data_IF_641854414544
#
_entry.id   IF_641854414544
#
_cell.length_a   1.000
_cell.length_b   1.000
_cell.length_c   1.000
_cell.angle_alpha   90.00
_cell.angle_beta   90.00
_cell.angle_gamma   90.00
#
_symmetry.space_group_name_H-M   'P 1'
#
loop_
_entity.id
_entity.type
_entity.pdbx_description
1 polymer ?
#
# COMPACT_ATOMS: atom_id res chain seq x y z
N UNK A 1 -5.90 1.37 -12.41
CA UNK A 1 -6.08 0.66 -11.12
C UNK A 1 -5.09 0.47 -10.43
N UNK A 2 -4.69 0.81 -9.02
CA UNK A 2 -4.00 0.39 -8.16
C UNK A 2 -4.14 -1.34 -7.91
N UNK A 3 -5.38 -2.11 -8.12
CA UNK A 3 -5.86 -3.06 -7.64
C UNK A 3 -4.54 -4.04 -8.67
N UNK A 4 -4.08 -4.71 -7.70
CA UNK A 4 -3.11 -6.09 -7.84
C UNK A 4 -1.50 -5.84 -7.56
N UNK A 5 -1.03 -4.51 -7.18
CA UNK A 5 0.26 -4.16 -6.60
C UNK A 5 0.68 -4.87 -5.85
N UNK A 6 -0.12 -4.66 -4.55
CA UNK A 6 0.09 -5.27 -3.23
C UNK A 6 0.09 -6.77 -3.41
N UNK A 7 -0.66 -7.58 -4.06
CA UNK A 7 -0.86 -8.84 -4.59
C UNK A 7 0.13 -9.46 -5.02
N UNK A 8 1.12 -8.67 -5.88
CA UNK A 8 2.37 -8.96 -6.63
C UNK A 8 3.21 -9.65 -5.94
N UNK A 9 3.65 -8.36 -4.66
CA UNK A 9 4.55 -8.36 -3.47
C UNK A 9 4.18 -9.64 -2.88
N UNK A 10 2.61 -9.82 -1.99
CA UNK A 10 2.40 -10.62 -0.96
C UNK A 10 1.88 -12.36 -1.61
N UNK A 11 1.37 -12.26 -2.96
CA UNK A 11 1.29 -13.49 -3.38
C UNK A 11 2.42 -14.33 -5.02
N UNK A 12 2.51 -12.40 -5.43
CA UNK A 12 3.64 -12.95 -6.93
C UNK A 12 5.09 -12.70 -6.39
N UNK A 13 5.16 -12.30 -5.44
CA UNK A 13 6.56 -12.79 -5.25
C UNK A 13 7.59 -11.84 -5.84
N UNK A 14 7.25 -10.67 -6.25
CA UNK A 14 7.45 -9.04 -6.35
C UNK A 14 8.39 -8.59 -5.49
N UNK A 15 9.81 -8.07 -5.90
CA UNK A 15 10.88 -8.24 -5.17
C UNK A 15 10.81 -6.15 -5.33
N UNK A 16 10.27 -5.74 -6.23
CA UNK A 16 10.69 -4.59 -7.06
C UNK A 16 9.71 -3.89 -7.49
N UNK A 17 9.26 -2.63 -7.56
CA UNK A 17 8.22 -2.41 -8.73
C UNK A 17 8.81 -0.78 -9.74
N UNK A 18 8.76 -0.90 -10.66
CA UNK A 18 9.43 0.24 -11.52
C UNK A 18 8.66 0.92 -12.35
N UNK A 19 8.10 2.21 -12.59
CA UNK A 19 6.82 2.54 -13.48
C UNK A 19 7.84 3.06 -14.87
N UNK A 20 6.62 2.97 -15.74
CA UNK A 20 7.75 3.09 -17.43
C UNK A 20 8.29 4.03 -17.64
N UNK A 21 7.25 5.33 -17.26
CA UNK A 21 7.44 6.79 -18.01
C UNK A 21 7.09 7.48 -16.89
N UNK A 22 8.27 7.98 -15.95
CA UNK A 22 8.21 9.03 -15.41
C UNK A 22 7.53 9.98 -15.85
N UNK A 23 8.01 11.03 -17.11
CA UNK A 23 7.47 12.26 -17.61
C UNK A 23 7.50 11.78 -19.38
N UNK A 24 6.23 12.58 -19.62
CA UNK A 24 5.81 12.68 -21.08
C UNK A 24 7.52 12.62 -21.85
N UNK A 25 7.37 11.68 -22.56
CA UNK A 25 8.39 10.91 -23.35
C UNK A 25 8.21 10.88 -25.21
N UNK A 26 8.53 11.06 -26.05
CA UNK A 26 7.95 10.77 -27.39
C UNK A 26 7.07 9.56 -27.51
N UNK A 27 5.82 9.60 -27.21
CA UNK A 27 4.51 8.31 -27.65
C UNK A 27 3.85 7.67 -26.61
N UNK A 28 3.26 8.43 -25.69
CA UNK A 28 2.49 8.21 -24.69
C UNK A 28 1.76 9.30 -24.00
N UNK A 29 0.53 8.53 -23.50
CA UNK A 29 -0.09 9.31 -22.08
C UNK A 29 -0.05 9.53 -20.95
N UNK A 30 1.01 7.73 -21.17
CA UNK A 30 0.73 6.81 -19.73
C UNK A 30 2.20 7.25 -19.11
N UNK A 31 1.81 8.57 -18.06
CA UNK A 31 3.28 8.94 -17.68
C UNK A 31 2.71 9.35 -15.94
N UNK A 32 3.72 9.37 -14.94
CA UNK A 32 3.06 9.48 -13.50
C UNK A 32 3.24 11.31 -13.56
N UNK A 33 4.17 11.94 -13.76
CA UNK A 33 3.83 13.33 -13.98
C UNK A 33 4.26 13.98 -15.32
N UNK A 34 3.18 14.98 -15.39
CA UNK A 34 2.80 15.60 -16.33
C UNK A 34 3.87 16.97 -16.41
N UNK A 35 4.31 17.45 -17.51
CA UNK A 35 5.34 19.19 -17.33
C UNK A 35 4.80 19.62 -17.99
N UNK A 36 4.01 20.60 -18.04
CA UNK A 36 3.18 21.60 -18.62
C UNK A 36 3.89 23.28 -18.67
N UNK A 37 4.06 23.54 -19.49
CA UNK A 37 4.82 25.14 -19.49
C UNK A 37 5.67 25.37 -18.66
N UNK A 38 6.66 24.19 -17.90
CA UNK A 38 7.47 24.50 -16.82
C UNK A 38 6.62 24.43 -15.11
N UNK A 39 5.50 24.09 -15.33
CA UNK A 39 4.66 23.28 -14.48
C UNK A 39 4.71 21.97 -13.73
N UNK A 40 5.15 21.54 -13.09
CA UNK A 40 5.38 19.86 -12.76
C UNK A 40 3.45 20.33 -12.02
N UNK A 41 3.15 18.97 -12.43
CA UNK A 41 2.02 18.44 -12.86
C UNK A 41 1.72 16.96 -12.45
N UNK A 42 1.99 16.56 -11.20
CA UNK A 42 1.80 14.80 -10.18
C UNK A 42 0.39 14.32 -10.50
N UNK A 43 -0.15 13.34 -10.98
CA UNK A 43 -1.01 12.56 -11.43
C UNK A 43 -1.47 11.24 -10.71
N UNK A 44 -2.44 10.78 -10.46
CA UNK A 44 -2.65 9.86 -9.25
C UNK A 44 -1.69 8.88 -8.99
N UNK A 45 -1.32 8.06 -9.57
CA UNK A 45 -0.36 7.24 -10.22
C UNK A 45 0.85 7.65 -8.80
N UNK A 46 1.22 9.07 -9.43
CA UNK A 46 2.28 9.65 -8.44
C UNK A 46 2.43 9.78 -6.94
N UNK A 47 1.03 9.74 -6.63
CA UNK A 47 1.21 9.97 -5.27
C UNK A 47 0.99 8.04 -4.58
N UNK A 48 0.35 7.29 -5.36
CA UNK A 48 -0.73 6.10 -5.02
C UNK A 48 1.27 5.71 -5.04
N UNK A 49 2.52 5.69 -5.61
CA UNK A 49 3.81 5.21 -5.52
C UNK A 49 4.36 5.60 -4.75
N UNK A 50 4.01 7.21 -4.71
CA UNK A 50 4.98 7.97 -3.28
C UNK A 50 4.38 7.37 -2.15
N UNK A 51 2.80 6.61 -1.64
CA UNK A 51 2.81 5.42 -0.69
C UNK A 51 3.77 4.48 -0.35
N UNK A 52 3.95 3.84 -1.23
CA UNK A 52 4.79 2.40 -1.39
C UNK A 52 6.91 3.46 -0.82
N UNK A 53 6.82 4.55 -1.96
CA UNK A 53 8.24 4.92 -2.21
C UNK A 53 8.82 5.63 -1.12
N UNK A 54 8.05 6.40 -0.27
CA UNK A 54 8.66 6.97 0.51
C UNK A 54 8.92 6.57 2.05
N UNK A 55 8.43 5.40 2.26
CA UNK A 55 8.55 4.78 3.18
C UNK A 55 8.95 3.28 3.39
N UNK A 56 8.96 2.11 2.35
CA UNK A 56 9.96 1.22 1.94
C UNK A 56 11.15 1.52 1.69
N UNK A 57 12.15 1.10 2.49
CA UNK A 57 13.59 1.22 1.91
C UNK A 57 13.91 0.17 1.26
N UNK A 58 15.30 0.25 0.52
CA UNK A 58 15.32 -0.41 0.12
C UNK A 58 16.27 -1.32 0.75
N UNK A 59 16.37 -3.02 0.39
CA UNK A 59 16.19 -4.37 0.99
C UNK A 59 15.41 -4.66 2.71
N UNK A 60 13.93 -3.53 2.37
CA UNK A 60 13.11 -4.18 3.79
C UNK A 60 12.63 -5.92 2.82
N UNK A 61 11.92 -6.14 4.09
CA UNK A 61 11.48 -7.49 3.49
C UNK A 61 10.01 -7.43 3.85
N UNK A 62 9.06 -7.98 3.09
CA UNK A 62 7.33 -8.36 3.05
C UNK A 62 7.34 -9.19 3.99
N UNK A 63 6.65 -8.85 4.93
CA UNK A 63 5.95 -9.78 6.38
C UNK A 63 5.11 -10.76 5.47
N UNK A 64 5.13 -11.90 6.48
CA UNK A 64 4.35 -13.29 5.56
C UNK A 64 3.02 -13.17 6.23
N UNK A 65 2.47 -12.70 7.03
CA UNK A 65 1.23 -12.51 7.61
C UNK A 65 0.54 -10.72 7.94
N UNK A 66 -0.39 -10.37 7.42
CA UNK A 66 -1.10 -9.53 7.60
C UNK A 66 -2.60 -9.42 7.49
N UNK A 67 -3.67 -9.64 8.47
CA UNK A 67 -4.47 -9.62 8.24
C UNK A 67 -5.40 -8.62 8.65
N UNK A 68 -6.13 -7.91 7.78
CA UNK A 68 -7.52 -6.85 8.09
C UNK A 68 -8.51 -7.44 8.44
N UNK A 69 -8.73 -7.02 10.14
CA UNK A 69 -9.89 -7.60 11.09
C UNK A 69 -11.45 -6.80 10.63
N UNK A 70 -12.19 -7.63 10.25
CA UNK A 70 -13.68 -6.71 10.04
C UNK A 70 -13.62 -6.18 8.79
N UNK A 71 -13.46 -6.27 7.48
CA UNK A 71 -13.81 -5.85 6.40
C UNK A 71 -14.71 -5.21 5.57
N UNK A 72 -15.69 -5.90 6.28
CA UNK A 72 -16.85 -4.91 6.03
C UNK A 72 -17.96 -6.08 5.01
N UNK A 73 -17.47 -6.96 4.24
CA UNK A 73 -18.07 -8.40 3.66
C UNK A 73 -17.14 -9.44 3.80
N UNK A 74 -17.22 -10.52 3.35
CA UNK A 74 -16.68 -12.04 3.43
C UNK A 74 -15.40 -11.87 2.39
N UNK A 75 -14.32 -12.12 2.88
CA UNK A 75 -13.30 -12.54 1.96
C UNK A 75 -13.45 -13.48 0.58
N UNK A 76 -12.76 -13.01 -0.47
CA UNK A 76 -13.13 -14.02 -1.69
C UNK A 76 -11.89 -15.14 -2.21
N UNK A 77 -11.75 -14.92 -0.29
CA UNK A 77 -10.35 -16.18 -0.57
C UNK A 77 -9.09 -15.67 -0.56
N UNK A 78 -9.19 -14.63 -1.26
CA UNK A 78 -7.51 -13.74 -1.46
C UNK A 78 -7.64 -12.60 -0.55
N UNK A 79 -8.52 -12.01 -1.19
CA UNK A 79 -9.02 -10.36 -0.64
C UNK A 79 -10.04 -10.15 0.63
N UNK A 80 -9.65 -9.83 1.41
CA UNK A 80 -11.32 -8.87 2.36
C UNK A 80 -11.69 -7.96 2.30
N UNK A 81 -12.71 -8.18 1.55
CA UNK A 81 -14.03 -6.84 0.72
C UNK A 81 -12.92 -5.80 0.48
N UNK A 82 -12.42 -5.47 -0.62
CA UNK A 82 -12.09 -4.72 -1.76
C UNK A 82 -10.95 -3.38 -0.48
N UNK A 83 -10.21 -4.50 0.34
CA UNK A 83 -9.15 -4.19 0.92
C UNK A 83 -7.42 -4.90 0.88
N UNK A 84 -6.84 -4.53 -0.05
CA UNK A 84 -5.46 -5.26 0.10
C UNK A 84 -4.74 -4.37 0.97
N UNK A 85 -3.91 -5.02 1.84
CA UNK A 85 -2.83 -5.00 2.87
C UNK A 85 -1.42 -5.69 2.87
N UNK A 86 -0.24 -4.75 3.04
CA UNK A 86 0.74 -5.07 3.23
C UNK A 86 1.92 -4.94 4.26
N UNK A 87 2.85 -5.47 4.90
CA UNK A 87 3.19 -5.07 5.68
C UNK A 87 4.92 -5.06 5.45
N UNK A 88 5.80 -4.52 5.81
CA UNK A 88 7.27 -4.70 5.34
C UNK A 88 7.90 -4.07 6.68
N UNK A 89 9.43 -4.79 7.24
CA UNK A 89 10.23 -4.50 8.08
C UNK A 89 11.12 -3.61 7.45
N UNK A 90 11.48 -2.30 7.69
CA UNK A 90 12.90 -1.84 7.58
C UNK A 90 13.97 -1.91 7.56
N UNK A 91 15.31 -2.52 6.98
CA UNK A 91 16.71 -2.99 6.92
C UNK A 91 17.04 -2.81 8.52
N UNK A 92 17.20 -1.48 9.12
CA UNK A 92 17.13 -0.82 10.35
C UNK A 92 16.47 -1.76 11.15
N UNK A 93 15.08 -2.34 11.03
CA UNK A 93 14.45 -2.70 12.02
C UNK A 93 13.59 -2.11 13.00
N UNK A 94 13.60 -0.69 12.96
CA UNK A 94 12.79 0.46 13.82
C UNK A 94 11.56 0.69 13.21
N UNK A 95 11.14 0.50 12.21
CA UNK A 95 10.32 0.31 11.86
C UNK A 95 9.36 -0.29 10.62
N UNK A 96 8.17 -0.60 11.10
CA UNK A 96 6.80 -1.88 10.50
C UNK A 96 6.23 -0.82 9.46
N UNK A 97 6.21 -0.60 8.21
CA UNK A 97 5.60 -0.31 7.24
C UNK A 97 3.85 -1.01 6.80
N UNK A 98 2.89 -0.27 6.88
CA UNK A 98 1.73 -1.07 6.64
C UNK A 98 1.69 0.07 5.50
N UNK A 99 0.79 -0.90 4.89
CA UNK A 99 0.05 -0.08 3.06
C UNK A 99 -1.09 -0.93 2.99
N UNK A 100 -1.63 -0.05 2.62
CA UNK A 100 -3.32 -0.41 2.61
C UNK A 100 -3.84 0.33 1.66
N UNK A 101 -4.75 -0.53 0.34
CA UNK A 101 -5.33 0.19 -0.37
C UNK A 101 -6.32 -0.63 -0.42
N UNK A 102 -7.56 0.66 -0.60
CA UNK A 102 -9.26 0.55 -0.21
C UNK A 102 -9.55 0.67 -1.16
N UNK A 103 -10.42 -0.26 -2.09
CA UNK A 103 -10.92 -0.25 -3.66
C UNK A 103 -12.64 -0.65 -3.80
N UNK A 104 -13.06 0.05 -2.45
CA UNK A 104 -14.48 -0.07 -2.67
C UNK A 104 -15.32 1.20 -2.76
N UNK A 105 -16.26 0.71 -3.74
CA UNK A 105 -17.13 1.93 -4.02
C UNK A 105 -17.96 2.30 -3.21
N UNK A 106 -18.91 1.87 -2.60
CA UNK A 106 -19.68 1.33 -1.74
C UNK A 106 -20.25 2.53 -1.15
N UNK A 107 -21.46 3.03 -0.56
CA UNK A 107 -21.88 4.28 -0.03
C UNK A 107 -21.89 4.76 0.82
N UNK A 108 -20.80 3.89 1.78
CA UNK A 108 -20.02 4.62 3.23
C UNK A 108 -19.00 5.07 3.38
N UNK A 109 -19.03 6.47 3.40
CA UNK A 109 -17.83 7.51 3.40
C UNK A 109 -16.29 7.39 4.14
N UNK A 110 -15.95 5.86 4.94
CA UNK A 110 -15.04 5.74 5.91
C UNK A 110 -15.26 4.72 7.01
N UNK A 111 -14.26 3.88 6.73
CA UNK A 111 -14.35 2.57 7.81
C UNK A 111 -12.95 2.87 8.75
N UNK A 112 -13.34 2.06 9.76
CA UNK A 112 -12.37 1.55 10.61
C UNK A 112 -12.16 0.24 10.19
N UNK A 113 -10.67 0.19 10.09
CA UNK A 113 -9.93 -0.96 10.25
C UNK A 113 -8.85 -1.59 11.33
N UNK A 114 -8.76 -2.37 12.02
CA UNK A 114 -7.88 -3.45 12.84
C UNK A 114 -6.98 -3.92 12.02
N UNK A 115 -6.08 -3.86 12.23
CA UNK A 115 -4.76 -4.11 11.38
C UNK A 115 -3.81 -5.39 12.09
N UNK A 116 -4.01 -6.37 12.02
CA UNK A 116 -2.86 -7.16 12.80
C UNK A 116 -1.75 -7.90 11.98
N UNK A 117 -0.63 -7.79 12.52
CA UNK A 117 0.85 -7.89 11.58
C UNK A 117 1.69 -9.03 12.73
N UNK A 118 1.86 -10.06 11.93
CA UNK A 118 2.61 -10.90 12.42
C UNK A 118 4.50 -10.68 12.36
N UNK A 119 5.09 -10.62 13.14
CA UNK A 119 6.61 -10.02 13.00
C UNK A 119 7.88 -11.26 13.09
N UNK A 120 6.97 -12.41 13.28
CA UNK A 120 7.40 -13.95 13.78
C UNK A 120 7.49 -14.11 14.99
N UNK A 121 7.71 -15.36 15.31
CA UNK A 121 7.92 -16.11 16.63
C UNK A 121 6.61 -15.74 17.80
N UNK A 122 5.90 -15.47 17.30
CA UNK A 122 4.71 -14.82 17.75
C UNK A 122 4.38 -13.64 18.23
N UNK A 123 5.16 -12.71 17.88
CA UNK A 123 5.05 -11.49 17.84
C UNK A 123 3.95 -10.48 16.75
N UNK A 124 3.53 -9.86 17.79
CA UNK A 124 2.45 -9.41 16.73
C UNK A 124 2.53 -7.69 16.90
N UNK A 125 1.95 -6.90 16.08
CA UNK A 125 1.68 -5.25 16.18
C UNK A 125 0.19 -5.08 15.45
N UNK A 126 -0.19 -4.83 16.43
CA UNK A 126 -1.72 -4.54 16.04
C UNK A 126 -1.69 -2.58 15.79
N UNK A 127 -2.35 -2.56 14.57
CA UNK A 127 -3.05 -1.33 14.58
C UNK A 127 -4.34 -0.96 14.18
N UNK A 128 -5.12 0.35 14.98
CA UNK A 128 -6.24 0.72 14.37
C UNK A 128 -6.26 1.62 13.48
N UNK A 129 -6.73 1.79 12.38
CA UNK A 129 -6.50 2.74 11.06
C UNK A 129 -8.37 3.25 11.29
N UNK A 130 -8.16 4.28 11.34
CA UNK A 130 -9.55 5.43 11.62
C UNK A 130 -10.08 6.01 10.75
N UNK A 131 -11.51 6.27 9.71
CA UNK A 131 -11.89 6.92 8.68
C UNK A 131 -10.70 7.00 7.47
N UNK A 132 -10.31 5.57 6.98
CA UNK A 132 -10.02 5.22 6.05
C UNK A 132 -11.41 5.12 5.09
N UNK A 133 -11.02 6.35 3.75
CA UNK A 133 -11.98 6.45 2.00
C UNK A 133 -11.93 5.59 1.36
N UNK A 134 -13.07 5.41 0.77
CA UNK A 134 -13.14 4.79 -0.52
C UNK A 134 -11.66 4.78 -1.28
N UNK A 135 -12.16 4.71 -2.51
CA UNK A 135 -10.86 4.54 -3.74
C UNK A 135 -9.78 5.25 -2.92
N UNK A 136 -9.06 4.99 -1.76
CA UNK A 136 -7.67 5.57 -1.00
C UNK A 136 -6.61 4.34 -0.80
N UNK A 137 -5.72 5.15 -0.71
CA UNK A 137 -4.20 4.82 -0.14
C UNK A 137 -3.74 4.85 1.21
N UNK A 138 -3.40 4.19 2.25
CA UNK A 138 -3.45 4.67 3.07
C UNK A 138 -1.97 3.82 3.80
N UNK A 139 -0.50 4.48 4.29
CA UNK A 139 0.56 4.17 4.93
C UNK A 139 0.15 4.37 6.01
N UNK A 140 0.81 3.26 7.33
CA UNK A 140 1.19 4.00 8.46
C UNK A 140 2.07 3.13 8.64
N UNK A 141 3.58 3.97 9.19
CA UNK A 141 4.60 3.63 9.99
C UNK A 141 4.27 3.50 11.50
N UNK A 142 4.68 2.41 11.95
CA UNK A 142 4.56 1.65 13.33
C UNK A 142 6.14 1.51 13.60
N UNK A 143 6.45 2.90 14.44
CA UNK A 143 8.26 2.74 15.02
C UNK A 143 8.21 1.99 16.16
N UNK A 144 9.71 1.16 16.48
CA UNK A 144 9.80 0.31 17.54
C UNK A 144 10.94 -0.37 17.25
N UNK A 145 11.42 -1.34 18.38
CA UNK A 145 12.53 -2.36 17.60
C UNK A 145 11.94 -3.75 17.69
N UNK A 146 11.98 -4.02 15.82
CA UNK A 146 11.55 -5.56 15.39
C UNK A 146 12.68 -6.48 15.07
#
# INVERSE_FOLDING_TARGET
>A
MPHGVIVDFVTGGSRAFVDYSLTQGAGGNENIVLLDNGTFIAKDAYYTFGQVTRYVRKGSYVLSSVEVVNPGKPADGIHPAGVEAMATINPDRTEVVILIIRDEEDKEHASTFDIDVELGDGQHVTVTLENVENLSVSTLVVKGRF
#
